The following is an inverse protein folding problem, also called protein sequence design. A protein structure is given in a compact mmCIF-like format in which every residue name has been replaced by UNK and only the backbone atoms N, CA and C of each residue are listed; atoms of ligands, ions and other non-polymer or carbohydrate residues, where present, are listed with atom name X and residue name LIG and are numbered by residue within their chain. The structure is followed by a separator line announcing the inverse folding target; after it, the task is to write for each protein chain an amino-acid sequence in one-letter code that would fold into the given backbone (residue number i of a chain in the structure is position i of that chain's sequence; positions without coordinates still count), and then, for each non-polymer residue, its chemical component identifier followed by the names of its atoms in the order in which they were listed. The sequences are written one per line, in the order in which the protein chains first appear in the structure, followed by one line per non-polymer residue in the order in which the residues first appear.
data_IF_987823076677
#
_entry.id   IF_987823076677
#
_cell.length_a   1.000
_cell.length_b   1.000
_cell.length_c   1.000
_cell.angle_alpha   90.00
_cell.angle_beta   90.00
_cell.angle_gamma   90.00
#
_symmetry.space_group_name_H-M   'P 1'
#
loop_
_entity.id
_entity.type
_entity.pdbx_description
1 polymer ?
#
# COMPACT_ATOMS: atom_id res chain seq x y z
N UNK A 1 -1.81 3.98 -27.55
CA UNK A 1 -1.33 5.62 -26.97
C UNK A 1 -0.29 6.07 -28.59
N UNK A 2 -0.43 7.35 -28.44
CA UNK A 2 -0.16 8.31 -29.29
C UNK A 2 1.04 9.63 -29.39
N UNK A 3 2.04 9.24 -29.69
CA UNK A 3 3.32 10.09 -29.62
C UNK A 3 3.27 11.15 -30.98
N UNK A 4 4.25 12.54 -30.95
CA UNK A 4 4.23 13.37 -31.74
C UNK A 4 5.25 12.73 -32.76
N UNK A 5 5.69 13.33 -34.06
CA UNK A 5 6.51 13.20 -35.17
C UNK A 5 7.65 13.49 -34.58
N UNK A 6 7.79 13.82 -33.65
CA UNK A 6 9.00 13.89 -33.13
C UNK A 6 9.72 12.87 -32.26
N UNK A 7 8.49 12.10 -31.87
CA UNK A 7 8.36 10.95 -31.17
C UNK A 7 9.16 11.06 -29.21
N UNK A 8 9.23 12.39 -29.31
CA UNK A 8 9.45 13.20 -27.45
C UNK A 8 8.24 13.56 -27.04
N UNK A 9 7.47 13.94 -27.68
CA UNK A 9 5.69 14.08 -26.98
C UNK A 9 4.53 13.46 -27.05
N UNK A 10 4.23 12.91 -25.36
CA UNK A 10 3.21 12.04 -25.47
C UNK A 10 1.77 12.72 -25.56
N UNK A 11 0.97 11.98 -27.14
CA UNK A 11 0.01 13.14 -27.09
C UNK A 11 -1.30 12.35 -26.43
N UNK A 12 -1.29 11.24 -26.30
CA UNK A 12 -2.62 10.40 -26.15
C UNK A 12 -2.17 9.16 -25.61
N UNK A 13 -3.09 8.62 -24.53
CA UNK A 13 -2.79 7.49 -23.83
C UNK A 13 -4.44 6.79 -24.36
N UNK A 14 -4.54 5.43 -24.78
CA UNK A 14 -5.50 4.82 -25.18
C UNK A 14 -6.06 3.40 -23.85
N UNK A 15 -7.15 3.89 -23.61
CA UNK A 15 -7.48 2.75 -22.69
C UNK A 15 -6.74 1.04 -22.50
N UNK A 16 -6.51 0.89 -23.81
CA UNK A 16 -5.59 -0.86 -23.94
C UNK A 16 -4.31 -0.60 -23.59
N UNK A 17 -3.88 0.45 -23.02
CA UNK A 17 -2.66 0.78 -22.54
C UNK A 17 -2.07 0.97 -21.18
N UNK A 18 -3.50 0.84 -20.42
CA UNK A 18 -3.13 1.39 -19.19
C UNK A 18 -3.46 -0.64 -18.41
N UNK A 19 -2.50 -1.06 -17.89
CA UNK A 19 -2.39 -2.29 -17.34
C UNK A 19 -3.60 -2.47 -16.72
N UNK A 20 -4.09 -4.01 -16.18
CA UNK A 20 -5.19 -4.46 -15.26
C UNK A 20 -5.29 -3.73 -13.73
N UNK A 21 -4.02 -3.73 -13.09
CA UNK A 21 -3.42 -2.78 -11.91
C UNK A 21 -3.65 -1.44 -12.08
N UNK A 22 -4.48 -0.68 -13.05
CA UNK A 22 -4.09 0.74 -13.63
C UNK A 22 -2.84 1.74 -13.26
N UNK A 23 -1.81 0.75 -13.76
CA UNK A 23 -0.54 1.42 -13.76
C UNK A 23 -0.35 1.77 -15.39
N UNK A 24 0.12 2.97 -16.03
CA UNK A 24 0.86 3.28 -17.23
C UNK A 24 2.05 3.45 -16.98
N UNK A 25 3.19 3.29 -17.79
CA UNK A 25 4.72 3.40 -18.11
C UNK A 25 4.56 4.20 -19.60
N UNK A 26 5.36 5.48 -19.38
CA UNK A 26 5.42 6.27 -20.30
C UNK A 26 6.82 5.74 -21.27
N UNK A 27 6.89 6.14 -22.58
CA UNK A 27 8.23 5.25 -23.27
C UNK A 27 9.09 6.02 -22.78
N UNK A 28 10.40 5.52 -22.42
CA UNK A 28 12.08 5.93 -22.57
C UNK A 28 11.95 7.27 -23.86
N UNK A 29 12.52 8.40 -23.11
CA UNK A 29 12.87 9.19 -24.50
C UNK A 29 12.06 10.65 -24.71
N UNK A 30 10.39 10.36 -23.65
CA UNK A 30 9.79 11.69 -23.86
C UNK A 30 10.45 12.83 -23.07
N UNK A 31 10.09 13.66 -23.58
CA UNK A 31 10.19 15.41 -23.12
C UNK A 31 9.51 16.00 -23.09
N UNK A 32 8.35 15.57 -23.48
CA UNK A 32 6.76 16.92 -23.19
C UNK A 32 5.84 15.49 -23.00
N UNK A 33 4.95 15.91 -22.12
CA UNK A 33 3.01 15.39 -22.05
C UNK A 33 2.56 16.28 -22.44
N UNK A 34 1.97 16.45 -23.87
CA UNK A 34 1.17 17.21 -24.44
C UNK A 34 -0.39 17.64 -23.74
N UNK A 35 -0.93 18.34 -24.34
CA UNK A 35 -2.03 18.82 -23.70
C UNK A 35 -3.24 17.73 -23.68
N UNK A 36 -3.58 17.39 -22.89
CA UNK A 36 -5.48 16.83 -22.69
C UNK A 36 -4.50 14.92 -22.83
N UNK A 37 -3.02 15.11 -22.74
CA UNK A 37 -2.89 13.51 -22.85
C UNK A 37 -3.26 12.12 -22.29
N UNK A 38 -3.51 12.54 -21.39
CA UNK A 38 -4.45 11.62 -20.04
C UNK A 38 -6.03 12.24 -19.55
N UNK A 39 -6.55 12.68 -20.57
CA UNK A 39 -7.84 13.18 -20.39
C UNK A 39 -8.86 12.29 -20.41
N UNK A 40 -9.44 12.55 -19.22
CA UNK A 40 -10.72 10.98 -18.75
C UNK A 40 -10.17 9.70 -18.64
N UNK A 41 -8.86 9.58 -18.39
CA UNK A 41 -8.24 8.23 -18.35
C UNK A 41 -8.89 7.65 -16.79
N UNK A 42 -9.92 7.02 -16.51
CA UNK A 42 -10.55 6.69 -15.12
C UNK A 42 -9.69 5.43 -14.60
N UNK A 43 -9.29 4.95 -15.57
CA UNK A 43 -8.45 3.28 -15.38
C UNK A 43 -7.11 3.61 -14.56
N UNK A 44 -6.75 4.80 -15.08
CA UNK A 44 -5.26 4.93 -14.53
C UNK A 44 -5.35 5.58 -12.75
N UNK A 45 -4.42 4.51 -12.33
CA UNK A 45 -4.89 4.47 -10.62
C UNK A 45 -3.16 5.13 -10.29
N UNK A 46 -2.18 4.78 -10.72
CA UNK A 46 -0.98 5.30 -10.70
C UNK A 46 0.00 5.64 -12.13
N UNK A 47 0.67 6.78 -12.06
CA UNK A 47 1.73 7.20 -13.25
C UNK A 47 2.99 7.55 -12.64
N UNK A 48 3.71 7.26 -12.98
CA UNK A 48 5.27 7.36 -13.13
C UNK A 48 6.04 8.40 -14.38
N UNK A 49 6.54 9.23 -13.91
CA UNK A 49 6.95 10.75 -14.81
C UNK A 49 8.10 9.90 -14.93
N UNK A 50 8.51 9.63 -16.15
CA UNK A 50 10.01 9.37 -16.10
C UNK A 50 10.96 10.45 -16.21
N UNK A 51 12.16 10.53 -15.87
CA UNK A 51 13.14 11.20 -16.07
C UNK A 51 13.34 11.70 -17.43
N UNK A 52 13.63 12.85 -17.56
CA UNK A 52 14.06 13.48 -18.97
C UNK A 52 12.43 14.05 -19.24
N UNK A 53 11.34 14.36 -18.86
CA UNK A 53 10.20 14.98 -19.32
C UNK A 53 10.07 16.37 -18.33
N UNK A 54 10.77 17.72 -19.40
CA UNK A 54 10.62 18.62 -18.75
C UNK A 54 9.38 19.16 -18.62
N UNK A 55 8.01 19.19 -19.43
CA UNK A 55 6.73 19.78 -19.45
C UNK A 55 5.72 18.69 -19.83
N UNK A 56 4.63 19.56 -19.06
CA UNK A 56 3.53 19.21 -18.88
C UNK A 56 2.30 19.73 -19.36
N UNK A 57 1.72 19.75 -20.46
CA UNK A 57 0.49 20.45 -21.13
C UNK A 57 -0.41 21.06 -20.33
N UNK A 58 -1.48 21.55 -20.74
CA UNK A 58 -2.78 21.87 -20.27
C UNK A 58 -3.48 20.64 -20.73
N UNK A 59 -4.28 20.93 -19.26
CA UNK A 59 -5.46 20.00 -19.12
C UNK A 59 -5.20 17.73 -19.01
N UNK A 60 -3.40 17.78 -19.21
CA UNK A 60 -2.79 16.94 -19.01
C UNK A 60 -4.00 15.35 -18.11
N UNK A 61 -4.26 15.63 -17.01
CA UNK A 61 -4.65 14.73 -16.30
C UNK A 61 -6.37 15.12 -15.87
N UNK A 62 -6.79 15.76 -17.32
CA UNK A 62 -8.33 16.49 -16.85
C UNK A 62 -9.15 15.28 -16.65
N UNK A 63 -9.79 14.91 -15.83
CA UNK A 63 -10.67 13.87 -15.30
C UNK A 63 -10.49 12.62 -15.17
N UNK A 64 -9.00 12.46 -14.81
CA UNK A 64 -8.38 11.26 -14.12
C UNK A 64 -9.20 10.83 -12.70
N UNK A 65 -10.41 10.72 -12.54
CA UNK A 65 -10.72 10.74 -11.18
C UNK A 65 -10.69 9.46 -10.43
N UNK A 66 -9.90 8.30 -11.05
CA UNK A 66 -9.31 7.51 -10.32
C UNK A 66 -7.85 7.43 -9.84
N UNK A 67 -6.79 8.53 -10.54
CA UNK A 67 -5.87 8.73 -10.21
C UNK A 67 -5.08 8.87 -8.46
N UNK A 68 -4.59 8.10 -7.95
CA UNK A 68 -4.08 8.28 -6.57
C UNK A 68 -3.13 8.15 -6.12
N UNK A 69 -1.84 7.95 -7.46
CA UNK A 69 -0.56 8.15 -7.15
C UNK A 69 0.11 8.64 -7.90
N UNK A 70 0.52 10.28 -7.82
CA UNK A 70 1.79 10.47 -9.31
C UNK A 70 3.48 10.52 -8.67
N UNK A 71 4.27 9.77 -9.84
CA UNK A 71 5.54 10.38 -9.58
C UNK A 71 6.35 11.68 -10.31
N UNK A 72 7.00 12.38 -10.01
CA UNK A 72 7.10 13.69 -10.43
C UNK A 72 8.98 13.46 -10.40
N UNK A 73 9.45 13.80 -11.88
CA UNK A 73 10.41 13.85 -11.68
C UNK A 73 11.47 14.77 -11.43
N UNK A 74 12.51 15.03 -11.21
CA UNK A 74 13.34 16.74 -10.89
C UNK A 74 13.74 17.36 -12.05
N UNK A 75 13.11 16.86 -13.41
CA UNK A 75 13.58 17.10 -14.63
C UNK A 75 11.90 18.39 -15.08
N UNK A 76 11.22 18.54 -14.38
CA UNK A 76 10.37 19.07 -14.66
C UNK A 76 10.47 20.72 -14.42
N UNK A 77 10.19 20.96 -15.35
CA UNK A 77 10.55 22.78 -15.26
C UNK A 77 9.18 23.71 -15.73
N UNK A 78 7.98 22.89 -16.11
CA UNK A 78 6.65 23.91 -16.43
C UNK A 78 5.43 22.61 -16.21
N UNK A 79 4.70 23.02 -15.58
CA UNK A 79 3.02 22.50 -15.57
C UNK A 79 2.32 23.23 -16.33
N UNK A 80 1.18 22.74 -16.96
CA UNK A 80 0.11 23.50 -17.73
C UNK A 80 -1.02 24.04 -16.61
N UNK A 81 -1.66 24.74 -17.15
CA UNK A 81 -2.94 25.82 -16.32
C UNK A 81 -4.49 23.97 -16.20
N UNK A 82 -4.50 23.94 -15.23
CA UNK A 82 -6.08 23.12 -14.71
C UNK A 82 -5.70 21.49 -15.11
N UNK A 83 -4.36 20.98 -14.86
CA UNK A 83 -3.98 19.41 -15.18
C UNK A 83 -4.12 18.85 -14.59
N UNK A 84 -4.52 19.46 -13.20
CA UNK A 84 -4.99 17.98 -12.30
C UNK A 84 -6.77 18.17 -12.07
N UNK A 85 -7.36 19.35 -12.51
CA UNK A 85 -8.83 19.39 -12.47
C UNK A 85 -9.89 18.23 -12.68
N UNK A 86 -10.56 17.79 -11.91
CA UNK A 86 -11.29 16.70 -11.80
C UNK A 86 -10.75 15.58 -11.32
N UNK A 87 -9.10 15.55 -10.99
CA UNK A 87 -8.49 14.37 -9.83
C UNK A 87 -9.17 14.03 -8.74
N UNK A 88 -10.08 13.57 -8.46
CA UNK A 88 -10.71 13.82 -7.23
C UNK A 88 -10.06 12.88 -5.95
N UNK A 89 -9.54 11.55 -6.40
CA UNK A 89 -8.77 10.75 -5.65
C UNK A 89 -7.25 10.78 -5.70
N UNK A 90 -6.62 11.99 -6.27
CA UNK A 90 -5.27 12.08 -6.61
C UNK A 90 -5.22 12.27 -4.53
N UNK A 91 -4.60 11.72 -4.18
CA UNK A 91 -3.97 11.57 -2.82
C UNK A 91 -2.72 11.96 -2.45
N UNK A 92 -1.59 11.32 -3.66
CA UNK A 92 0.04 11.68 -3.06
C UNK A 92 0.51 11.63 -4.67
N UNK A 93 1.28 12.81 -4.23
CA UNK A 93 2.36 13.15 -5.65
C UNK A 93 3.47 13.35 -4.74
N UNK A 94 4.55 12.32 -5.28
CA UNK A 94 5.42 12.31 -5.33
C UNK A 94 6.49 12.81 -5.81
N UNK A 95 7.59 13.45 -5.56
CA UNK A 95 8.51 14.68 -6.23
C UNK A 95 9.61 13.61 -5.66
N UNK A 96 10.23 12.77 -6.95
CA UNK A 96 11.77 11.84 -7.34
C UNK A 96 12.87 12.58 -6.65
N UNK A 97 12.90 13.66 -5.69
CA UNK A 97 14.49 14.72 -5.33
C UNK A 97 13.93 14.60 -3.61
N UNK A 98 15.54 14.44 -3.22
CA UNK A 98 15.70 14.48 -1.86
C UNK A 98 16.28 16.26 -1.49
N UNK A 99 16.67 16.59 -2.35
CA UNK A 99 17.25 18.42 -2.27
C UNK A 99 15.95 19.22 -1.89
N UNK A 100 16.04 20.00 -0.94
CA UNK A 100 15.00 20.94 -0.64
C UNK A 100 14.68 22.09 -1.58
N UNK A 101 15.49 22.54 -2.55
CA UNK A 101 15.48 23.57 -3.13
C UNK A 101 14.37 22.78 -4.59
N UNK A 102 14.92 21.76 -4.64
CA UNK A 102 14.19 21.04 -6.35
C UNK A 102 12.47 20.70 -5.38
N UNK A 103 12.29 20.44 -4.29
CA UNK A 103 10.93 19.45 -3.92
C UNK A 103 10.29 21.20 -4.03
N UNK A 104 11.22 22.53 -3.36
CA UNK A 104 10.51 23.88 -3.11
C UNK A 104 10.46 24.26 -4.54
N UNK A 105 10.74 23.84 -5.37
CA UNK A 105 10.84 24.64 -6.78
C UNK A 105 9.68 24.03 -7.45
N UNK A 106 9.32 22.48 -7.70
CA UNK A 106 8.57 22.02 -8.34
C UNK A 106 6.75 22.00 -7.20
N UNK A 107 7.17 22.61 -6.03
CA UNK A 107 5.74 22.70 -5.12
C UNK A 107 5.07 23.88 -5.66
N UNK A 108 5.98 24.97 -6.55
CA UNK A 108 5.58 25.86 -6.62
C UNK A 108 4.81 25.85 -7.71
N UNK A 109 5.33 25.03 -8.66
CA UNK A 109 4.57 25.05 -10.39
C UNK A 109 3.41 24.09 -9.64
N UNK A 110 3.39 23.79 -8.91
CA UNK A 110 2.05 22.77 -8.16
C UNK A 110 1.01 24.28 -7.80
N UNK A 111 -0.33 23.64 -8.07
CA UNK A 111 -1.46 24.57 -7.61
C UNK A 111 -1.50 24.84 -6.13
N UNK A 112 -2.30 25.96 -5.23
CA UNK A 112 -1.71 25.69 -3.72
C UNK A 112 -2.73 24.71 -3.10
N UNK A 113 -3.84 24.44 -3.67
CA UNK A 113 -4.79 23.51 -3.19
C UNK A 113 -3.88 21.95 -3.24
N UNK A 114 -3.15 21.72 -4.09
CA UNK A 114 -2.27 20.28 -3.69
C UNK A 114 -0.76 20.49 -3.03
N UNK A 115 -0.52 21.47 -2.84
CA UNK A 115 0.83 21.77 -2.19
C UNK A 115 1.03 20.60 -0.37
N UNK A 116 -0.44 20.15 -0.30
CA UNK A 116 -0.79 19.74 1.13
C UNK A 116 -1.00 17.87 0.74
N UNK A 117 -0.80 17.75 -0.50
CA UNK A 117 -0.36 16.23 -0.77
C UNK A 117 0.73 15.88 -1.39
N UNK A 118 1.65 16.46 -1.82
CA UNK A 118 3.00 16.38 -2.07
C UNK A 118 3.96 15.50 -0.51
N UNK A 119 4.51 15.18 -1.07
CA UNK A 119 5.94 14.00 -0.36
C UNK A 119 7.18 14.12 -1.00
N UNK A 120 7.93 13.21 -0.18
CA UNK A 120 9.04 13.30 -1.10
C UNK A 120 9.43 11.65 -1.10
N UNK A 121 10.11 11.27 -2.33
CA UNK A 121 10.44 9.72 -2.36
C UNK A 121 10.91 9.21 -1.16
N UNK A 122 11.92 9.44 0.04
CA UNK A 122 12.30 9.18 0.95
C UNK A 122 11.63 8.99 1.40
N UNK A 123 10.23 10.02 1.92
CA UNK A 123 9.12 9.82 3.00
C UNK A 123 8.13 8.52 2.47
N UNK A 124 7.62 8.66 1.31
CA UNK A 124 6.40 7.68 0.78
C UNK A 124 7.43 6.39 0.66
N UNK A 125 8.75 6.02 0.53
CA UNK A 125 8.97 4.69 0.86
C UNK A 125 9.30 3.91 1.75
N UNK A 126 9.37 4.88 3.31
CA UNK A 126 9.75 4.78 4.66
C UNK A 126 7.95 4.33 4.99
N UNK A 127 6.85 5.25 4.64
CA UNK A 127 5.72 4.83 5.19
C UNK A 127 4.90 3.93 4.39
N UNK A 128 5.54 3.35 3.52
CA UNK A 128 4.99 2.69 2.72
C UNK A 128 5.71 1.29 3.11
N UNK A 129 6.81 1.06 3.47
CA UNK A 129 7.66 0.03 3.87
C UNK A 129 7.21 -0.42 5.56
N UNK A 130 7.16 0.68 6.18
CA UNK A 130 6.80 0.67 7.60
C UNK A 130 5.20 0.10 7.85
N UNK A 131 4.23 0.55 6.42
CA UNK A 131 2.66 -0.06 6.64
C UNK A 131 2.90 -1.62 6.32
N UNK A 132 3.77 -2.08 5.28
CA UNK A 132 3.66 -3.02 5.22
C UNK A 132 4.34 -4.19 6.14
N UNK A 133 5.56 -3.77 6.49
CA UNK A 133 6.31 -4.54 7.84
C UNK A 133 5.00 -4.45 9.03
N UNK A 134 4.04 -3.49 9.25
CA UNK A 134 3.12 -4.16 10.11
C UNK A 134 2.10 -4.36 10.18
N UNK A 135 1.49 -4.37 8.51
CA UNK A 135 0.60 -6.00 8.00
C UNK A 135 1.32 -6.87 7.89
N UNK A 136 2.36 -7.22 7.84
CA UNK A 136 2.79 -8.57 7.76
C UNK A 136 3.34 -8.82 9.38
N UNK A 137 3.19 -8.39 10.05
CA UNK A 137 3.09 -9.05 11.30
C UNK A 137 1.74 -9.84 11.92
N UNK A 138 0.56 -9.32 11.14
CA UNK A 138 -0.88 -9.70 11.49
C UNK A 138 -0.82 -10.83 10.39
N UNK A 139 -0.48 -11.19 9.19
CA UNK A 139 -0.13 -12.70 8.29
C UNK A 139 0.97 -13.38 9.09
N UNK A 140 2.37 -12.62 9.61
CA UNK A 140 3.02 -13.39 11.02
C UNK A 140 2.12 -13.77 12.10
N UNK A 141 1.67 -13.48 12.62
CA UNK A 141 0.39 -14.20 13.80
C UNK A 141 -0.24 -15.35 13.30
N UNK A 142 0.21 -16.57 13.79
CA UNK A 142 -0.81 -17.71 13.32
C UNK A 142 -2.10 -17.61 13.80
N UNK A 143 -2.65 -17.15 15.06
CA UNK A 143 -3.92 -17.07 15.14
C UNK A 143 -4.63 -16.16 14.23
N UNK A 144 -4.09 -14.72 13.81
CA UNK A 144 -5.13 -14.52 13.17
C UNK A 144 -5.60 -15.46 11.83
N UNK A 145 -5.01 -16.53 11.56
CA UNK A 145 -5.62 -17.29 11.10
C UNK A 145 -6.94 -17.97 11.30
N UNK A 146 -8.31 -17.72 10.88
CA UNK A 146 -9.39 -18.57 11.01
C UNK A 146 -9.14 -20.29 11.47
N UNK A 147 -8.14 -20.50 10.70
CA UNK A 147 -7.76 -22.31 10.82
C UNK A 147 -7.29 -22.61 12.68
N UNK A 148 -6.11 -21.43 13.10
CA UNK A 148 -5.31 -21.68 13.87
C UNK A 148 -6.24 -22.40 15.51
N UNK A 149 -7.61 -21.84 15.56
CA UNK A 149 -7.97 -22.17 16.65
C UNK A 149 -8.60 -23.84 16.30
N UNK A 150 -8.43 -24.52 15.22
CA UNK A 150 -8.98 -25.97 14.91
C UNK A 150 -7.74 -26.74 15.66
N UNK A 151 -6.93 -26.80 14.94
CA UNK A 151 -5.32 -27.15 15.37
C UNK A 151 -4.69 -26.54 16.31
N UNK A 152 -4.45 -25.96 17.00
CA UNK A 152 -3.97 -25.23 18.16
C UNK A 152 -4.25 -24.94 19.59
N UNK A 153 -5.94 -25.27 19.69
CA UNK A 153 -6.84 -24.28 21.11
C UNK A 153 -6.74 -26.18 21.81
N UNK A 154 -7.19 -26.56 22.85
CA UNK A 154 -8.09 -27.53 23.06
C UNK A 154 -9.12 -28.06 22.95
N UNK A 155 -8.90 -27.75 21.67
CA UNK A 155 -9.99 -28.07 20.36
C UNK A 155 -10.33 -29.21 20.94
N UNK A 156 -11.85 -29.80 20.79
CA UNK A 156 -12.34 -31.08 21.51
C UNK A 156 -11.84 -31.69 20.05
N UNK A 157 -11.39 -31.43 19.29
CA UNK A 157 -11.02 -32.43 17.74
C UNK A 157 -10.09 -33.01 17.76
N UNK A 158 -8.71 -32.65 18.82
CA UNK A 158 -7.66 -32.62 18.67
C UNK A 158 -7.02 -33.97 19.19
N UNK A 159 -6.24 -35.05 18.17
CA UNK A 159 -6.58 -36.70 18.85
C UNK A 159 -4.80 -36.63 19.79
N UNK A 160 -5.22 -37.38 20.91
CA UNK A 160 -4.38 -37.62 21.90
C UNK A 160 -3.62 -39.09 21.83
N UNK A 161 -2.33 -39.26 21.92
CA UNK A 161 -1.93 -40.48 22.06
C UNK A 161 -1.07 -40.30 23.48
N UNK A 162 -1.18 -42.14 24.08
CA UNK A 162 -0.20 -42.11 25.42
C UNK A 162 0.71 -43.03 24.60
N UNK A 163 1.93 -42.17 24.66
CA UNK A 163 3.39 -42.82 24.60
C UNK A 163 4.17 -42.96 25.62
N UNK A 164 4.63 -44.11 25.85
CA UNK A 164 6.15 -44.93 26.98
C UNK A 164 7.09 -44.19 26.70
N UNK A 165 7.70 -43.85 27.94
CA UNK A 165 8.70 -43.37 27.68
C UNK A 165 9.68 -44.09 28.18
N UNK A 166 11.29 -43.90 28.18
CA UNK A 166 12.59 -44.73 28.34
C UNK A 166 12.10 -45.00 30.05
N UNK A 167 11.84 -44.08 30.63
CA UNK A 167 12.13 -44.66 32.23
C UNK A 167 10.35 -45.03 32.72
N UNK A 168 9.63 -45.76 31.59
CA UNK A 168 8.21 -46.16 31.59
C UNK A 168 7.04 -45.86 32.20
N UNK A 169 7.37 -44.64 31.86
CA UNK A 169 6.27 -43.29 32.03
C UNK A 169 5.04 -42.84 31.20
N UNK A 170 3.87 -43.63 31.15
CA UNK A 170 3.04 -43.00 30.40
C UNK A 170 2.90 -41.81 30.20
N UNK A 171 2.83 -40.89 28.98
CA UNK A 171 2.78 -39.76 28.69
C UNK A 171 2.21 -38.83 27.44
N UNK A 172 0.58 -38.34 27.94
CA UNK A 172 -0.08 -37.90 26.16
C UNK A 172 0.24 -37.19 25.86
N UNK A 173 0.74 -37.37 24.83
CA UNK A 173 0.91 -36.87 23.66
C UNK A 173 0.04 -36.26 22.68
N UNK A 174 -0.17 -34.94 22.46
CA UNK A 174 -0.62 -34.04 21.29
C UNK A 174 -0.66 -34.69 20.00
N UNK A 175 -1.04 -35.14 19.13
CA UNK A 175 -0.61 -35.84 17.88
C UNK A 175 -1.08 -34.56 16.80
N UNK A 176 -1.83 -33.73 16.73
CA UNK A 176 -2.48 -32.78 15.91
C UNK A 176 -2.46 -31.25 15.93
N UNK A 177 -1.16 -30.98 16.74
CA UNK A 177 -0.81 -29.31 16.26
C UNK A 177 -0.26 -28.94 14.93
N UNK A 178 -0.62 -28.11 14.20
CA UNK A 178 -0.18 -27.52 12.89
C UNK A 178 0.99 -26.73 13.33
N UNK A 179 2.45 -26.91 12.69
CA UNK A 179 3.60 -25.73 12.81
C UNK A 179 2.58 -24.37 12.38
N UNK A 180 3.07 -23.58 13.13
CA UNK A 180 2.60 -22.26 12.69
C UNK A 180 3.44 -21.40 11.95
N UNK A 181 4.46 -22.04 11.54
CA UNK A 181 4.97 -21.68 9.75
C UNK A 181 3.63 -22.11 8.68
N UNK A 182 2.99 -22.97 8.95
CA UNK A 182 2.06 -23.23 8.03
C UNK A 182 1.04 -22.24 7.95
N UNK A 183 0.47 -21.91 9.56
CA UNK A 183 -0.15 -20.74 9.42
C UNK A 183 0.04 -19.23 8.53
N UNK A 184 1.31 -19.05 8.73
CA UNK A 184 2.02 -18.27 8.26
C UNK A 184 1.76 -18.13 6.41
N UNK A 185 2.10 -19.63 6.10
CA UNK A 185 1.76 -19.43 4.56
C UNK A 185 0.57 -19.29 4.06
N UNK A 186 -0.37 -20.22 4.81
CA UNK A 186 -1.79 -20.05 4.14
C UNK A 186 -2.16 -18.21 4.72
N UNK A 187 -1.92 -17.74 5.56
CA UNK A 187 -2.43 -16.11 6.15
C UNK A 187 -1.47 -15.36 4.39
N UNK A 188 -0.46 -15.67 4.12
CA UNK A 188 0.03 -14.85 3.06
C UNK A 188 -0.49 -15.32 1.55
N UNK A 189 -1.26 -16.52 1.27
CA UNK A 189 -1.63 -16.93 0.26
C UNK A 189 -3.37 -16.51 0.16
N UNK A 190 -3.65 -16.30 1.36
CA UNK A 190 -4.85 -15.77 1.66
C UNK A 190 -5.77 -13.95 2.30
N UNK A 191 -4.26 -13.41 2.18
CA UNK A 191 -3.87 -11.96 2.54
C UNK A 191 -5.90 -11.36 2.76
N UNK A 192 -6.07 -11.00 1.58
CA UNK A 192 -7.15 -10.83 0.66
C UNK A 192 -8.66 -10.81 1.84
N UNK A 193 -8.55 -12.08 2.25
CA UNK A 193 -9.34 -12.94 2.87
C UNK A 193 -9.17 -12.79 4.46
N UNK A 194 -8.44 -12.70 4.88
CA UNK A 194 -7.92 -12.40 6.08
C UNK A 194 -8.71 -11.24 6.79
N UNK A 195 -9.88 -11.49 7.69
CA UNK A 195 -10.42 -10.14 7.96
C UNK A 195 -9.59 -9.45 8.54
N UNK A 196 -9.18 -9.69 10.12
CA UNK A 196 -7.95 -9.08 10.50
C UNK A 196 -7.02 -8.53 9.99
N UNK A 197 -6.29 -8.80 8.87
CA UNK A 197 -5.69 -7.97 7.74
C UNK A 197 -6.63 -7.30 6.95
N UNK A 198 -7.50 -7.36 6.46
CA UNK A 198 -8.37 -6.76 5.26
C UNK A 198 -9.10 -5.07 6.46
N UNK A 199 -9.14 -5.46 7.69
CA UNK A 199 -10.22 -4.66 8.61
C UNK A 199 -8.56 -3.45 8.88
N UNK A 200 -7.57 -4.08 9.19
CA UNK A 200 -6.55 -3.30 9.93
C UNK A 200 -6.24 -2.22 8.73
N UNK A 201 -6.26 -2.92 7.37
CA UNK A 201 -5.20 -2.79 5.80
C UNK A 201 -6.66 -0.88 5.66
N UNK A 202 -7.35 -1.02 5.52
CA UNK A 202 -8.78 0.29 5.94
C UNK A 202 -8.65 0.55 6.75
N UNK A 203 -8.70 0.57 7.73
CA UNK A 203 -8.40 1.64 9.06
C UNK A 203 -6.72 2.43 8.63
N UNK A 204 -5.45 1.51 8.13
CA UNK A 204 -4.28 2.32 7.88
C UNK A 204 -4.62 3.43 6.91
N UNK A 205 -5.38 2.73 6.26
CA UNK A 205 -5.77 3.42 4.76
C UNK A 205 -6.36 4.76 5.03
N UNK A 206 -7.34 4.51 6.17
CA UNK A 206 -8.17 5.79 6.50
C UNK A 206 -7.15 7.07 7.21
N UNK A 207 -6.20 6.91 8.44
CA UNK A 207 -5.19 7.51 8.84
C UNK A 207 -4.54 8.58 7.55
N UNK A 208 -4.43 10.00 8.26
CA UNK A 208 -3.97 11.15 7.09
C UNK A 208 -2.07 10.87 6.96
N UNK A 209 -2.21 10.99 5.89
CA UNK A 209 -0.83 10.65 5.24
C UNK A 209 0.35 11.68 5.77
N UNK A 210 1.66 11.22 6.67
CA UNK A 210 2.61 11.79 7.17
C UNK A 210 3.64 12.80 6.24
N UNK A 211 3.28 13.60 6.42
CA UNK A 211 4.26 15.10 5.21
C UNK A 211 5.27 15.99 6.06
N UNK A 212 5.76 15.09 7.26
CA UNK A 212 7.21 15.42 8.09
C UNK A 212 7.77 14.68 9.36
N UNK A 213 9.01 14.11 9.00
CA UNK A 213 9.39 13.04 9.86
C UNK A 213 8.32 13.30 11.14
N UNK A 214 8.15 14.71 11.66
CA UNK A 214 7.42 14.58 13.36
C UNK A 214 6.06 13.61 12.93
N UNK A 215 4.90 14.15 12.11
CA UNK A 215 3.94 13.68 11.92
C UNK A 215 4.53 12.00 11.37
N UNK A 216 5.22 11.60 10.80
CA UNK A 216 5.26 10.13 10.53
C UNK A 216 5.72 9.40 11.78
N UNK A 217 5.77 10.13 12.58
CA UNK A 217 6.46 9.18 14.51
C UNK A 217 5.36 9.10 15.23
N UNK A 218 4.24 10.38 14.61
CA UNK A 218 2.64 9.94 15.45
C UNK A 218 1.80 8.71 14.20
N UNK A 219 1.94 9.10 13.67
CA UNK A 219 1.58 7.73 12.62
C UNK A 219 1.94 6.49 12.36
N UNK A 220 3.08 6.31 12.94
CA UNK A 220 3.69 5.01 13.59
C UNK A 220 3.15 4.62 14.41
N UNK A 221 2.80 5.43 15.71
CA UNK A 221 2.29 4.79 16.60
C UNK A 221 1.10 4.65 16.92
N UNK A 222 -0.30 5.15 15.78
CA UNK A 222 -1.74 5.44 15.59
C UNK A 222 -1.35 3.57 14.69
N UNK A 223 -0.82 3.29 13.70
CA UNK A 223 -0.65 1.92 12.62
C UNK A 223 -0.39 1.12 14.15
N UNK A 224 0.57 1.03 14.53
CA UNK A 224 1.01 -0.07 15.98
C UNK A 224 0.08 -0.06 16.82
N UNK A 225 -0.96 0.97 17.12
CA UNK A 225 -1.77 0.49 18.16
C UNK A 225 -3.34 0.00 17.32
N UNK A 226 -3.39 0.22 15.86
CA UNK A 226 -4.36 -0.57 15.30
C UNK A 226 -4.10 -1.85 14.97
N UNK A 227 -3.13 -2.04 14.55
CA UNK A 227 -2.22 -3.38 14.36
C UNK A 227 -2.17 -4.40 15.62
N UNK A 228 -1.75 -3.96 16.62
CA UNK A 228 -1.84 -4.51 17.91
C UNK A 228 -3.25 -5.48 18.30
N UNK A 229 -4.42 -3.78 18.26
CA UNK A 229 -5.38 -4.26 18.77
C UNK A 229 -5.91 -5.40 17.66
N UNK A 230 -5.61 -5.74 16.14
CA UNK A 230 -6.34 -6.69 15.76
C UNK A 230 -5.07 -8.30 15.98
N UNK A 231 -4.58 -8.22 16.58
CA UNK A 231 -3.38 -9.17 17.39
C UNK A 231 -4.25 -9.62 18.23
N UNK A 232 -4.32 -8.47 18.96
CA UNK A 232 -5.00 -9.10 20.49
C UNK A 232 -6.28 -9.63 20.08
N UNK A 233 -7.30 -8.86 19.45
CA UNK A 233 -8.30 -9.55 19.11
C UNK A 233 -8.40 -11.34 18.59
N UNK A 234 -7.25 -11.56 17.95
CA UNK A 234 -7.47 -12.99 17.35
C UNK A 234 -6.70 -13.91 18.41
N UNK A 235 -6.11 -13.10 19.36
CA UNK A 235 -5.03 -14.28 20.75
C UNK A 235 -6.67 -14.27 21.68
N UNK A 236 -7.00 -13.42 22.22
CA UNK A 236 -8.69 -13.03 22.84
C UNK A 236 -9.10 -14.67 22.16
N UNK A 237 -9.68 -14.24 20.35
CA UNK A 237 -10.68 -14.85 20.12
C UNK A 237 -10.36 -16.62 20.31
N UNK A 238 -9.21 -16.46 20.37
CA UNK A 238 -8.59 -18.31 20.41
C UNK A 238 -8.53 -18.68 22.25
N UNK A 239 -8.49 -17.68 23.03
CA UNK A 239 -8.88 -18.04 24.12
C UNK A 239 -9.88 -17.46 25.06
N UNK A 240 -11.17 -18.07 24.91
CA UNK A 240 -12.21 -17.82 26.01
C UNK A 240 -12.04 -17.82 27.20
N UNK A 241 -11.34 -17.12 28.00
CA UNK A 241 -11.31 -17.01 29.10
C UNK A 241 -12.53 -17.60 29.76
N UNK A 242 -12.12 -18.97 29.84
CA UNK A 242 -12.93 -19.65 31.11
C UNK A 242 -13.83 -19.05 32.02
N UNK A 243 -15.02 -19.22 32.14
CA UNK A 243 -15.68 -18.46 33.51
C UNK A 243 -14.87 -19.24 34.49
N UNK A 244 -14.39 -18.37 35.63
CA UNK A 244 -14.24 -19.53 37.09
C UNK A 244 -15.19 -19.45 37.45
N UNK A 245 -15.94 -20.45 37.95
CA UNK A 245 -17.00 -21.13 38.55
C UNK A 245 -16.45 -21.29 39.98
#
# INVERSE_FOLDING_TARGET
MQLNIDSKTFLRVTKDNITSDGVFHLPAGITLIGESAFENCIDLRKLVIPNGVTSIGNWAFYGCNNLHTLEIPVSIRSIGKDVFAGCITLEYIIIASNNSADFDRITALLPEWFRNKVTTQDLFNKVTCFRDKQLARLTRTPQTNPLYRFFNSEAKFVSKTTVETEEKRLIEKICSKLPDDIFWHINEMLKDDNCYYHKAEVLIGLLPYPKSESEFRTYQKEVEEIVNQYIDKAIVGVNPVSPSI
#
